data_IF_555410160705
#
_entry.id   IF_555410160705
#
_cell.length_a   1.000
_cell.length_b   1.000
_cell.length_c   1.000
_cell.angle_alpha   90.00
_cell.angle_beta   90.00
_cell.angle_gamma   90.00
#
_symmetry.space_group_name_H-M   'P 1'
#
loop_
_entity.id
_entity.type
_entity.pdbx_description
1 polymer ?
#
# COMPACT_ATOMS: atom_id res chain seq x y z
N UNK A 1 -42.51 22.43 -38.65
CA UNK A 1 -41.36 21.55 -37.91
C UNK A 1 -41.88 21.16 -36.54
N UNK A 2 -42.71 20.22 -35.88
CA UNK A 2 -42.95 20.41 -34.16
C UNK A 2 -41.86 20.35 -33.16
N UNK A 3 -41.69 21.58 -32.69
CA UNK A 3 -40.70 21.55 -31.24
C UNK A 3 -41.48 20.78 -30.38
N UNK A 4 -41.08 19.35 -30.13
CA UNK A 4 -41.24 18.57 -29.19
C UNK A 4 -40.40 18.64 -28.14
N UNK A 5 -41.10 19.79 -27.23
CA UNK A 5 -40.22 20.28 -25.97
C UNK A 5 -40.13 19.24 -24.84
N UNK A 6 -39.20 19.23 -23.97
CA UNK A 6 -39.47 17.65 -23.12
C UNK A 6 -40.43 18.05 -22.11
N UNK A 7 -40.96 17.11 -21.84
CA UNK A 7 -41.92 16.72 -20.88
C UNK A 7 -41.85 16.76 -19.10
N UNK A 8 -42.08 17.20 -18.62
CA UNK A 8 -41.73 17.36 -17.38
C UNK A 8 -41.34 16.11 -16.44
N UNK A 9 -41.90 15.12 -16.80
CA UNK A 9 -41.44 13.76 -16.24
C UNK A 9 -40.23 13.60 -16.98
N UNK A 10 -39.99 13.98 -18.22
CA UNK A 10 -38.29 13.47 -18.65
C UNK A 10 -37.65 14.56 -18.26
N UNK A 11 -37.49 15.24 -17.30
CA UNK A 11 -37.28 16.30 -16.95
C UNK A 11 -36.50 15.69 -15.29
N UNK A 12 -37.81 15.49 -14.39
CA UNK A 12 -37.57 14.89 -13.48
C UNK A 12 -36.79 13.50 -13.36
N UNK A 13 -36.96 12.91 -14.49
CA UNK A 13 -35.90 11.57 -14.67
C UNK A 13 -34.56 11.89 -14.50
N UNK A 14 -34.42 12.69 -15.49
CA UNK A 14 -33.16 12.76 -15.69
C UNK A 14 -32.35 13.62 -14.49
N UNK A 15 -33.02 14.65 -13.80
CA UNK A 15 -32.47 14.66 -12.80
C UNK A 15 -32.26 13.79 -11.51
N UNK A 16 -33.00 12.37 -11.68
CA UNK A 16 -33.05 11.79 -10.60
C UNK A 16 -31.86 10.81 -10.95
N UNK A 17 -31.69 10.71 -12.24
CA UNK A 17 -30.34 10.01 -12.55
C UNK A 17 -29.23 10.66 -12.22
N UNK A 18 -28.82 11.95 -13.01
CA UNK A 18 -28.09 12.81 -12.23
C UNK A 18 -27.47 12.97 -11.18
N UNK A 19 -28.63 12.60 -10.19
CA UNK A 19 -28.11 12.61 -8.61
C UNK A 19 -27.45 12.07 -8.12
N UNK A 20 -28.64 10.67 -8.83
CA UNK A 20 -27.82 8.78 -8.09
C UNK A 20 -26.07 8.75 -8.90
N UNK A 21 -25.90 9.21 -10.11
CA UNK A 21 -24.75 9.49 -10.62
C UNK A 21 -23.63 10.12 -10.03
N UNK A 22 -23.96 11.07 -9.57
CA UNK A 22 -23.21 12.25 -8.35
C UNK A 22 -22.69 11.76 -7.33
N UNK A 23 -23.83 11.58 -6.66
CA UNK A 23 -23.68 10.27 -5.24
C UNK A 23 -22.69 9.12 -5.67
N UNK A 24 -22.77 8.38 -6.53
CA UNK A 24 -22.05 7.04 -7.02
C UNK A 24 -20.44 7.58 -7.52
N UNK A 25 -20.45 8.38 -7.79
CA UNK A 25 -19.09 9.32 -8.45
C UNK A 25 -17.76 9.79 -7.43
N UNK A 26 -19.12 10.12 -6.41
CA UNK A 26 -18.21 10.99 -5.47
C UNK A 26 -17.80 9.95 -4.47
N UNK A 27 -18.60 8.74 -3.75
CA UNK A 27 -18.34 7.50 -3.03
C UNK A 27 -17.15 6.56 -3.98
N UNK A 28 -16.91 6.56 -4.85
CA UNK A 28 -16.15 5.66 -5.79
C UNK A 28 -14.77 6.56 -6.02
N UNK A 29 -15.00 8.02 -6.06
CA UNK A 29 -13.49 8.66 -5.75
C UNK A 29 -13.11 8.88 -4.61
N UNK A 30 -13.39 8.73 -3.65
CA UNK A 30 -13.45 8.65 -2.04
C UNK A 30 -12.61 7.01 -1.64
N UNK A 31 -13.17 5.98 -2.37
CA UNK A 31 -13.23 4.42 -1.97
C UNK A 31 -11.70 4.20 -2.95
N UNK A 32 -12.18 4.62 -3.98
CA UNK A 32 -10.88 4.48 -5.11
C UNK A 32 -9.48 5.59 -4.67
N UNK A 33 -9.65 6.47 -3.98
CA UNK A 33 -8.41 7.32 -3.11
C UNK A 33 -7.63 6.75 -2.02
N UNK A 34 -8.31 6.46 -0.97
CA UNK A 34 -8.57 5.46 -0.15
C UNK A 34 -7.73 4.27 -0.54
N UNK A 35 -7.89 3.42 -1.33
CA UNK A 35 -7.69 2.03 -1.75
C UNK A 35 -5.94 2.32 -1.89
N UNK A 36 -6.27 3.26 -2.99
CA UNK A 36 -5.25 3.81 -3.65
C UNK A 36 -3.54 4.04 -2.93
N UNK A 37 -4.14 5.14 -1.55
CA UNK A 37 -3.12 5.62 -1.00
C UNK A 37 -2.55 4.87 -0.27
N UNK A 38 -3.64 3.66 0.35
CA UNK A 38 -3.04 2.48 1.19
C UNK A 38 -2.16 1.30 0.44
N UNK A 39 -2.52 1.26 -0.72
CA UNK A 39 -1.29 0.37 -1.80
C UNK A 39 -0.14 1.02 -1.90
N UNK A 40 -0.35 2.03 -2.32
CA UNK A 40 1.24 2.56 -2.16
C UNK A 40 1.95 3.37 -0.97
N UNK A 41 1.03 3.23 0.34
CA UNK A 41 1.77 3.27 1.48
C UNK A 41 2.70 1.63 1.82
N UNK A 42 1.58 0.63 1.34
CA UNK A 42 2.07 -0.86 1.32
C UNK A 42 3.27 -1.24 1.24
N UNK A 43 3.20 -0.41 -0.85
CA UNK A 43 4.59 -0.71 -1.72
C UNK A 43 5.80 -0.36 -1.49
N UNK A 44 5.77 1.40 -0.67
CA UNK A 44 7.10 2.18 -0.35
C UNK A 44 7.53 1.23 0.52
N UNK A 45 6.84 1.00 1.98
CA UNK A 45 7.39 0.38 2.66
C UNK A 45 7.84 -1.25 2.62
N UNK A 46 7.14 -1.79 2.20
CA UNK A 46 7.61 -3.14 1.49
C UNK A 46 9.24 -2.82 0.75
N UNK A 47 9.18 -1.73 -0.45
CA UNK A 47 10.43 -1.21 -0.75
C UNK A 47 11.46 -1.14 -0.25
N UNK A 48 11.38 -0.18 0.88
CA UNK A 48 12.45 0.03 1.98
C UNK A 48 13.06 -1.10 2.79
N UNK A 49 11.64 -2.15 3.25
CA UNK A 49 12.07 -3.56 3.90
C UNK A 49 13.24 -4.15 3.33
N UNK A 50 12.60 -4.23 1.10
CA UNK A 50 13.81 -4.55 0.37
C UNK A 50 14.75 -3.84 0.42
N UNK A 51 15.42 -2.87 0.18
CA UNK A 51 16.35 -1.53 0.29
C UNK A 51 17.36 -2.37 1.95
N UNK A 52 16.68 -2.53 2.69
CA UNK A 52 17.40 -2.41 3.72
C UNK A 52 18.10 -3.88 3.58
N UNK A 53 17.58 -5.32 3.32
CA UNK A 53 17.73 -6.16 3.10
C UNK A 53 18.66 -6.49 1.94
N UNK A 54 19.01 -5.95 0.99
CA UNK A 54 20.10 -5.30 0.19
C UNK A 54 21.53 -4.83 0.81
N UNK A 55 20.80 -3.69 1.37
CA UNK A 55 22.20 -3.06 2.13
C UNK A 55 22.85 -3.92 2.99
N UNK A 56 22.13 -4.72 3.58
CA UNK A 56 22.80 -5.71 4.91
C UNK A 56 23.45 -6.93 4.17
N UNK A 57 22.59 -6.81 3.05
CA UNK A 57 23.72 -8.39 2.27
C UNK A 57 24.84 -8.12 1.68
N UNK A 58 25.34 -6.65 0.95
CA UNK A 58 26.05 -6.40 0.35
C UNK A 58 27.17 -5.53 1.07
N UNK A 59 27.01 -5.19 2.44
CA UNK A 59 27.72 -5.18 3.67
C UNK A 59 27.43 -5.30 5.03
N UNK A 60 27.43 -6.26 5.08
CA UNK A 60 26.93 -6.82 6.57
C UNK A 60 27.62 -5.98 7.87
N UNK A 61 28.66 -5.54 7.52
CA UNK A 61 29.48 -5.35 8.84
C UNK A 61 29.07 -3.69 9.44
N UNK A 62 28.61 -2.66 8.02
CA UNK A 62 28.44 -1.47 8.44
C UNK A 62 26.91 -1.08 8.21
N UNK A 63 26.27 -2.35 7.91
CA UNK A 63 24.65 -2.31 8.13
C UNK A 63 24.06 -1.47 9.55
N UNK A 64 23.58 -0.25 9.39
CA UNK A 64 22.88 0.22 10.31
C UNK A 64 21.74 0.64 9.57
N UNK A 65 20.35 0.30 10.19
CA UNK A 65 19.11 0.41 10.34
C UNK A 65 18.78 2.10 10.37
N UNK A 66 18.84 3.06 8.93
CA UNK A 66 18.83 4.46 9.32
C UNK A 66 17.16 5.02 8.87
N UNK A 67 16.30 3.62 8.71
CA UNK A 67 15.15 3.65 8.66
C UNK A 67 14.02 3.70 10.06
N UNK A 68 13.76 4.93 10.66
CA UNK A 68 12.84 4.71 12.17
C UNK A 68 11.17 3.87 11.95
N UNK A 69 11.10 3.66 10.72
CA UNK A 69 9.91 2.98 10.43
C UNK A 69 10.05 1.82 10.49
N UNK A 70 11.40 0.73 10.44
CA UNK A 70 11.04 -0.36 10.18
C UNK A 70 12.25 -0.77 11.28
N UNK A 71 11.97 -2.06 11.77
CA UNK A 71 12.85 -2.80 12.76
C UNK A 71 13.49 -3.95 11.95
N UNK A 72 14.67 -3.61 11.80
CA UNK A 72 15.41 -5.05 11.32
C UNK A 72 16.35 -5.93 12.62
N UNK A 73 15.62 -7.48 12.36
CA UNK A 73 16.63 -8.27 13.22
C UNK A 73 16.92 -9.25 12.98
N UNK A 74 18.19 -9.99 13.36
CA UNK A 74 18.85 -10.72 12.42
C UNK A 74 18.92 -12.04 13.93
N UNK A 75 18.15 -13.09 13.61
CA UNK A 75 18.19 -14.11 14.68
C UNK A 75 19.12 -15.30 14.12
N UNK A 76 19.96 -16.10 14.89
CA UNK A 76 20.64 -17.41 14.52
C UNK A 76 19.77 -18.65 14.38
N UNK A 77 19.83 -19.25 13.73
CA UNK A 77 19.13 -20.37 13.65
C UNK A 77 20.12 -21.85 14.06
N UNK A 78 20.90 -22.36 13.07
CA UNK A 78 21.67 -23.60 12.85
C UNK A 78 22.54 -23.52 11.58
N UNK A 79 23.75 -24.02 12.45
CA UNK A 79 24.78 -24.15 10.90
C UNK A 79 24.75 -23.15 10.14
N UNK A 80 25.23 -21.95 10.75
CA UNK A 80 25.75 -21.03 9.85
C UNK A 80 24.73 -19.94 8.94
N UNK A 81 22.99 -20.75 9.22
CA UNK A 81 21.30 -19.87 9.28
C UNK A 81 21.30 -18.81 9.90
N UNK A 82 21.21 -18.00 9.44
CA UNK A 82 20.23 -16.83 10.10
C UNK A 82 19.06 -16.39 9.52
N UNK A 83 18.03 -16.05 10.61
CA UNK A 83 17.02 -15.30 9.54
C UNK A 83 16.87 -13.89 9.72
N UNK A 84 16.33 -12.81 8.99
CA UNK A 84 16.27 -11.66 8.62
C UNK A 84 14.50 -11.67 8.82
N UNK A 85 13.85 -10.79 9.51
CA UNK A 85 12.94 -10.13 9.80
C UNK A 85 12.97 -8.88 10.00
N UNK A 86 12.23 -8.21 8.96
CA UNK A 86 11.97 -6.95 8.93
C UNK A 86 10.58 -6.61 9.37
N UNK A 87 10.30 -5.94 10.62
CA UNK A 87 8.60 -5.45 11.00
C UNK A 87 8.62 -4.23 11.14
N UNK A 88 7.02 -3.87 10.26
CA UNK A 88 6.66 -1.85 10.62
C UNK A 88 6.53 -1.92 12.07
N UNK A 89 7.29 -0.57 12.37
CA UNK A 89 6.84 -0.34 13.79
C UNK A 89 5.54 0.34 14.33
N UNK A 90 4.93 0.92 12.93
CA UNK A 90 3.86 1.20 12.90
C UNK A 90 2.51 0.11 13.48
N UNK A 91 2.87 -0.83 12.69
CA UNK A 91 1.54 -2.01 13.04
C UNK A 91 2.16 -3.11 13.39
N UNK A 92 3.33 -3.34 13.67
CA UNK A 92 3.76 -4.19 14.30
C UNK A 92 3.68 -5.64 13.11
N UNK A 93 3.42 -5.60 12.19
CA UNK A 93 3.51 -6.66 11.49
C UNK A 93 4.33 -7.06 10.74
N UNK A 94 4.92 -8.06 10.01
CA UNK A 94 6.32 -8.55 9.69
C UNK A 94 6.07 -8.18 7.88
N UNK A 95 7.27 -7.50 7.40
CA UNK A 95 6.94 -7.38 6.06
C UNK A 95 7.75 -8.24 5.49
N UNK A 96 8.46 -8.56 6.18
CA UNK A 96 9.71 -9.28 4.90
C UNK A 96 10.86 -10.69 5.80
N UNK A 97 10.57 -11.36 5.27
CA UNK A 97 11.33 -12.92 6.25
C UNK A 97 12.13 -12.90 5.11
N UNK A 98 13.60 -13.54 5.60
CA UNK A 98 14.20 -14.34 4.79
C UNK A 98 15.48 -15.17 5.54
N UNK A 99 15.71 -15.57 4.86
CA UNK A 99 17.24 -16.11 5.59
C UNK A 99 18.01 -16.54 4.67
N UNK A 100 19.46 -16.77 5.77
CA UNK A 100 20.86 -16.57 4.57
C UNK A 100 21.77 -17.11 5.39
N UNK A 101 22.43 -17.93 4.92
CA UNK A 101 23.57 -18.57 4.91
C UNK A 101 25.31 -17.43 5.37
N UNK A 102 25.56 -17.58 6.48
CA UNK A 102 26.87 -16.43 6.49
C UNK A 102 27.97 -17.54 5.97
N UNK A 103 28.60 -16.90 4.92
CA UNK A 103 29.73 -16.95 4.20
C UNK A 103 31.34 -17.09 5.01
#
# INVERSE_FOLDING_TARGET
MKSTGFTYIEVMMAITIFLVLSALAVRLNITANKNMNMQIQKQNVMMEAQKCLEEYKNNPENYQNTNSQLTFKKNPIENDLFEIIITDNSSGEEILKSYFFEK
#
